data_IF_112036115365
#
_entry.id   IF_112036115365
#
_cell.length_a   1.000
_cell.length_b   1.000
_cell.length_c   1.000
_cell.angle_alpha   90.00
_cell.angle_beta   90.00
_cell.angle_gamma   90.00
#
_symmetry.space_group_name_H-M   'P 1'
#
loop_
_entity.id
_entity.type
_entity.pdbx_description
1 polymer ?
#
# COMPACT_ATOMS: atom_id res chain seq x y z
N UNK A 1 1.83 15.03 -13.36
CA UNK A 1 2.93 14.84 -11.83
C UNK A 1 4.24 14.48 -12.81
N UNK A 2 5.81 14.87 -12.96
CA UNK A 2 6.47 14.65 -13.31
C UNK A 2 7.58 14.61 -12.47
N UNK A 3 8.74 13.31 -12.16
CA UNK A 3 10.16 13.67 -11.10
C UNK A 3 11.00 14.64 -11.74
N UNK A 4 11.08 14.91 -12.75
CA UNK A 4 11.81 16.78 -13.16
C UNK A 4 11.90 17.54 -12.28
N UNK A 5 10.18 18.19 -12.00
CA UNK A 5 9.18 19.00 -11.62
C UNK A 5 9.89 18.93 -9.74
N UNK A 6 10.02 17.52 -9.47
CA UNK A 6 10.23 17.60 -7.42
C UNK A 6 11.84 17.07 -7.49
N UNK A 7 12.62 16.88 -8.24
CA UNK A 7 13.72 15.96 -8.03
C UNK A 7 15.23 17.20 -7.03
N UNK A 8 14.39 18.55 -7.33
CA UNK A 8 15.27 19.77 -6.96
C UNK A 8 14.46 20.25 -5.41
N UNK A 9 13.69 19.45 -4.81
CA UNK A 9 12.77 19.64 -3.42
C UNK A 9 13.54 19.40 -2.66
N UNK A 10 13.37 20.21 -1.46
CA UNK A 10 13.77 19.75 -0.22
C UNK A 10 13.55 18.75 -0.05
N UNK A 11 14.39 17.61 1.45
CA UNK A 11 13.67 16.24 1.61
C UNK A 11 12.69 16.22 2.44
N UNK A 12 12.33 16.96 3.15
CA UNK A 12 11.15 17.39 4.09
C UNK A 12 9.94 17.41 3.15
N UNK A 13 9.87 18.87 2.43
CA UNK A 13 8.96 18.81 1.05
C UNK A 13 8.86 17.45 -0.04
N UNK A 14 9.62 16.99 -0.25
CA UNK A 14 9.81 15.91 -1.45
C UNK A 14 9.23 14.44 -0.55
N UNK A 15 9.35 14.34 0.70
CA UNK A 15 8.73 13.18 2.11
C UNK A 15 7.32 13.61 1.90
N UNK A 16 7.00 14.55 2.65
CA UNK A 16 5.36 15.03 2.16
C UNK A 16 4.53 15.12 1.01
N UNK A 17 5.07 14.88 -0.13
CA UNK A 17 4.51 14.91 -1.34
C UNK A 17 4.42 13.32 -1.84
N UNK A 18 5.78 12.73 -1.74
CA UNK A 18 6.02 11.55 -2.22
C UNK A 18 5.54 10.43 -1.44
N UNK A 19 5.62 10.65 -0.24
CA UNK A 19 4.89 9.78 0.87
C UNK A 19 5.94 8.76 1.77
N UNK A 20 7.58 8.92 0.80
CA UNK A 20 8.84 8.12 1.27
C UNK A 20 9.90 8.96 1.05
N UNK A 21 10.99 8.69 2.10
CA UNK A 21 12.13 9.40 2.21
C UNK A 21 12.86 9.49 0.59
N UNK A 22 13.45 10.33 0.66
CA UNK A 22 14.37 10.47 -1.10
C UNK A 22 15.80 9.33 -1.14
N UNK A 23 15.97 8.72 -0.90
CA UNK A 23 17.12 7.69 -0.26
C UNK A 23 16.07 6.49 -0.26
N UNK A 24 15.26 6.35 -0.07
CA UNK A 24 13.96 5.20 -0.34
C UNK A 24 13.63 5.11 -1.39
N UNK A 25 12.81 6.63 -1.76
CA UNK A 25 12.97 6.29 -3.31
C UNK A 25 13.76 6.31 -4.50
N UNK A 26 14.95 6.57 -4.23
CA UNK A 26 16.21 6.14 -5.25
C UNK A 26 16.37 4.77 -5.15
N UNK A 27 16.80 4.34 -3.80
CA UNK A 27 16.54 2.49 -4.06
C UNK A 27 15.12 1.80 -4.39
N UNK A 28 14.30 2.33 -4.65
CA UNK A 28 13.26 1.93 -5.53
C UNK A 28 13.23 2.06 -6.92
N UNK A 29 14.25 3.10 -7.53
CA UNK A 29 14.79 3.64 -8.96
C UNK A 29 15.78 2.50 -9.35
N UNK A 30 16.46 2.55 -8.59
CA UNK A 30 17.42 1.15 -9.05
C UNK A 30 16.85 0.17 -9.39
N UNK A 31 16.05 -0.36 -8.29
CA UNK A 31 15.61 -1.94 -8.73
C UNK A 31 14.14 -2.11 -9.28
N UNK A 32 13.31 -1.33 -9.69
CA UNK A 32 12.31 -1.19 -10.89
C UNK A 32 13.31 -0.69 -12.12
N UNK A 33 14.33 0.04 -12.32
CA UNK A 33 15.30 0.50 -13.56
C UNK A 33 15.76 -1.17 -13.75
N UNK A 34 16.29 -1.82 -12.65
CA UNK A 34 17.01 -3.09 -13.04
C UNK A 34 16.34 -3.87 -13.76
N UNK A 35 15.36 -4.14 -12.74
CA UNK A 35 14.12 -5.00 -13.86
C UNK A 35 13.54 -4.83 -15.19
N UNK A 36 13.42 -3.27 -15.39
CA UNK A 36 13.09 -2.44 -16.85
C UNK A 36 13.77 -2.84 -17.59
N UNK A 37 15.05 -3.03 -17.34
CA UNK A 37 16.18 -3.12 -18.46
C UNK A 37 16.27 -5.02 -18.40
N UNK A 38 15.90 -6.05 -17.45
CA UNK A 38 16.23 -7.03 -17.63
C UNK A 38 15.15 -7.69 -18.50
N UNK A 39 13.91 -6.69 -18.23
CA UNK A 39 12.45 -7.22 -18.98
C UNK A 39 12.68 -6.22 -21.02
N UNK A 40 13.46 -5.55 -20.97
CA UNK A 40 13.11 -4.64 -22.20
C UNK A 40 14.60 -4.51 -22.94
N UNK A 41 15.64 -5.56 -22.21
CA UNK A 41 17.15 -5.46 -23.36
C UNK A 41 16.97 -6.03 -24.64
N UNK A 42 16.07 -6.83 -25.01
CA UNK A 42 15.70 -7.46 -26.46
C UNK A 42 15.00 -6.55 -27.03
N UNK A 43 13.85 -6.45 -26.35
CA UNK A 43 12.70 -5.61 -26.75
C UNK A 43 12.90 -4.61 -28.25
N UNK A 44 12.57 -4.56 -29.67
CA UNK A 44 12.26 -3.00 -30.32
C UNK A 44 10.76 -2.98 -30.16
N UNK A 45 10.77 -1.49 -30.17
CA UNK A 45 9.41 -1.17 -29.87
C UNK A 45 9.35 0.24 -29.55
N UNK A 46 7.93 1.37 -29.36
CA UNK A 46 7.45 2.32 -28.76
C UNK A 46 8.61 2.58 -27.49
N UNK A 47 9.51 3.20 -27.01
CA UNK A 47 9.49 4.12 -25.92
C UNK A 47 8.45 4.38 -24.74
N UNK A 48 8.31 4.12 -23.61
CA UNK A 48 7.08 4.48 -22.81
C UNK A 48 7.09 5.79 -22.47
N UNK A 49 6.21 6.08 -22.67
CA UNK A 49 5.67 7.94 -21.99
C UNK A 49 6.43 8.32 -20.57
N UNK A 50 6.11 6.90 -20.02
CA UNK A 50 6.87 7.37 -18.57
C UNK A 50 8.24 7.27 -18.13
N UNK A 51 9.16 7.87 -17.47
CA UNK A 51 10.11 7.53 -17.29
C UNK A 51 10.17 6.42 -15.90
N UNK A 52 10.92 5.69 -15.30
CA UNK A 52 11.01 4.90 -14.46
C UNK A 52 10.81 5.67 -13.31
N UNK A 53 11.22 6.91 -12.74
CA UNK A 53 11.02 7.43 -11.95
C UNK A 53 8.95 7.89 -11.88
N UNK A 54 9.18 8.18 -12.86
CA UNK A 54 7.80 8.71 -12.83
C UNK A 54 6.62 7.61 -12.88
N UNK A 55 6.94 6.70 -13.18
CA UNK A 55 5.98 5.38 -13.05
C UNK A 55 5.73 4.55 -11.29
N UNK A 56 7.29 4.96 -10.46
CA UNK A 56 7.19 4.78 -9.30
C UNK A 56 6.59 5.96 -8.80
N UNK A 57 6.48 6.85 -8.89
CA UNK A 57 5.80 8.29 -8.49
C UNK A 57 4.50 8.38 -8.93
N UNK A 58 4.05 7.66 -9.98
CA UNK A 58 2.30 7.18 -10.07
C UNK A 58 1.66 5.97 -9.30
N UNK A 59 2.79 5.21 -9.06
CA UNK A 59 2.49 3.98 -8.35
C UNK A 59 1.84 4.71 -6.36
N UNK A 60 3.40 5.37 -6.07
CA UNK A 60 3.18 5.69 -5.14
C UNK A 60 1.54 7.49 -4.71
N UNK A 61 1.70 7.48 -5.54
CA UNK A 61 0.74 8.97 -5.90
C UNK A 61 -0.62 7.88 -5.43
N UNK A 62 -0.85 6.70 -6.56
CA UNK A 62 -1.97 5.98 -6.24
C UNK A 62 -1.95 5.64 -4.88
N UNK A 63 -1.17 5.00 -4.49
CA UNK A 63 -1.10 3.88 -2.87
C UNK A 63 -1.89 5.00 -2.08
N UNK A 64 -1.06 6.34 -2.35
CA UNK A 64 -1.05 7.36 -0.83
C UNK A 64 -2.77 7.95 -1.02
N UNK A 65 -3.06 8.36 -2.71
CA UNK A 65 -4.15 9.13 -2.34
C UNK A 65 -5.33 8.22 -2.48
N UNK A 66 -5.27 7.13 -2.72
CA UNK A 66 -6.52 6.27 -2.97
C UNK A 66 -6.91 6.79 -4.07
N UNK A 67 -6.52 7.60 -4.90
CA UNK A 67 -7.38 8.27 -6.81
C UNK A 67 -7.76 7.39 -7.07
N UNK A 68 -8.83 7.65 -7.97
CA UNK A 68 -9.17 6.57 -9.50
C UNK A 68 -7.81 6.33 -10.37
N UNK A 69 -7.62 5.21 -11.24
CA UNK A 69 -6.61 5.31 -12.09
C UNK A 69 -6.80 6.29 -13.15
N UNK A 70 -8.30 6.71 -13.48
CA UNK A 70 -8.78 8.04 -14.21
C UNK A 70 -8.13 9.08 -13.72
N UNK A 71 -8.37 9.40 -12.78
CA UNK A 71 -7.41 10.49 -11.92
C UNK A 71 -6.14 10.55 -12.05
N UNK A 72 -5.31 9.24 -11.98
CA UNK A 72 -4.45 9.20 -11.95
C UNK A 72 -3.56 9.32 -13.05
N UNK A 73 -4.29 8.69 -13.78
CA UNK A 73 -3.99 8.94 -15.61
C UNK A 73 -4.09 9.99 -15.94
N UNK A 74 -4.96 11.16 -16.01
CA UNK A 74 -4.70 12.50 -16.09
C UNK A 74 -3.69 13.23 -15.32
N UNK A 75 -3.29 12.63 -14.10
CA UNK A 75 -2.34 13.50 -13.24
C UNK A 75 -0.44 13.11 -14.35
N UNK A 76 -0.41 12.17 -14.80
CA UNK A 76 0.81 11.87 -15.20
C UNK A 76 0.38 11.58 -16.85
N UNK A 77 -0.54 12.13 -17.13
CA UNK A 77 -0.95 12.20 -18.95
C UNK A 77 -0.68 11.14 -19.32
N UNK A 78 -1.05 9.96 -18.94
CA UNK A 78 -1.37 8.35 -19.62
C UNK A 78 -2.74 8.30 -19.09
N UNK A 79 -2.84 7.11 -20.59
CA UNK A 79 -4.53 6.41 -20.47
C UNK A 79 -4.55 6.01 -18.68
N UNK A 80 -6.16 5.19 -18.34
CA UNK A 80 -6.22 4.76 -17.08
C UNK A 80 -6.12 3.54 -17.25
N UNK A 81 -5.98 2.60 -18.00
CA UNK A 81 -5.26 1.44 -18.81
C UNK A 81 -3.85 1.03 -18.37
N UNK A 82 -3.19 2.22 -19.08
CA UNK A 82 -1.54 2.58 -18.88
C UNK A 82 -0.90 2.70 -17.25
N UNK A 83 -2.06 3.51 -16.38
CA UNK A 83 -1.52 3.89 -14.64
C UNK A 83 -2.14 2.34 -14.43
N UNK A 84 -2.85 2.01 -14.25
CA UNK A 84 -3.09 0.73 -13.72
C UNK A 84 -2.24 -0.80 -14.49
N UNK A 85 -2.17 -0.87 -15.60
CA UNK A 85 -0.23 -1.62 -15.57
C UNK A 85 0.73 -1.57 -15.41
N UNK A 86 1.09 0.30 -15.18
CA UNK A 86 2.38 0.53 -14.64
C UNK A 86 2.38 0.01 -12.59
N UNK A 87 0.95 0.50 -12.36
CA UNK A 87 1.05 0.26 -10.87
C UNK A 87 1.53 -1.54 -10.78
N UNK A 88 0.29 -1.77 -11.11
CA UNK A 88 0.81 -3.57 -11.04
C UNK A 88 2.23 -3.81 -11.60
N UNK A 89 2.55 -3.20 -12.19
CA UNK A 89 4.09 -3.83 -12.67
C UNK A 89 5.00 -3.62 -11.58
N UNK A 90 5.02 -1.85 -11.43
CA UNK A 90 5.55 -1.45 -10.56
C UNK A 90 5.80 -2.27 -8.83
N UNK A 91 4.87 -2.31 -8.58
CA UNK A 91 4.44 -3.34 -7.33
C UNK A 91 4.97 -4.68 -7.43
N UNK A 92 4.75 -5.43 -8.55
CA UNK A 92 5.48 -7.09 -8.55
C UNK A 92 7.03 -6.50 -8.55
N UNK A 93 7.80 -5.65 -9.33
CA UNK A 93 9.22 -4.91 -9.56
C UNK A 93 9.44 -5.40 -8.06
N UNK A 94 8.60 -4.65 -7.46
CA UNK A 94 9.37 -4.15 -5.75
C UNK A 94 9.07 -5.04 -4.75
N UNK A 95 8.22 -6.28 -4.67
CA UNK A 95 7.84 -7.04 -4.24
C UNK A 95 8.60 -8.08 -4.36
N UNK A 96 9.37 -8.84 -5.77
CA UNK A 96 10.17 -9.56 -6.11
C UNK A 96 11.65 -9.41 -5.98
N UNK A 97 12.03 -8.03 -5.55
CA UNK A 97 13.06 -7.95 -5.10
C UNK A 97 13.87 -8.64 -3.90
N UNK A 98 12.52 -8.64 -2.63
CA UNK A 98 12.58 -8.64 -1.32
C UNK A 98 13.31 -7.53 -0.74
N UNK A 99 13.67 -6.56 -0.93
CA UNK A 99 14.08 -4.82 -0.30
C UNK A 99 13.16 -4.53 0.54
N UNK A 100 11.62 -4.56 0.09
CA UNK A 100 10.81 -4.01 0.17
C UNK A 100 10.04 -4.64 0.91
N UNK A 101 9.81 -6.09 1.64
CA UNK A 101 9.08 -6.70 2.27
C UNK A 101 8.90 -6.40 3.77
N UNK A 102 8.04 -6.43 4.00
CA UNK A 102 8.13 -6.34 5.63
C UNK A 102 8.44 -7.44 6.12
N UNK A 103 9.46 -7.37 7.35
CA UNK A 103 9.75 -8.47 8.01
C UNK A 103 9.08 -9.67 8.66
N UNK A 104 9.63 -10.69 8.59
CA UNK A 104 8.91 -12.38 8.79
C UNK A 104 8.59 -12.08 10.57
N UNK A 105 7.49 -12.33 11.05
CA UNK A 105 7.02 -12.67 12.28
C UNK A 105 8.42 -12.74 13.41
N UNK A 106 9.14 -13.76 12.75
CA UNK A 106 9.84 -14.00 13.62
C UNK A 106 11.12 -13.67 13.95
N UNK A 107 11.93 -12.93 12.44
CA UNK A 107 12.52 -11.85 13.02
C UNK A 107 11.99 -10.15 13.66
N UNK A 108 11.24 -10.38 14.01
CA UNK A 108 10.04 -9.36 14.67
C UNK A 108 10.22 -9.64 16.21
N UNK A 109 10.42 -11.13 15.88
CA UNK A 109 10.30 -11.46 18.08
C UNK A 109 12.13 -11.90 18.38
N UNK A 110 13.01 -11.36 17.31
CA UNK A 110 14.48 -12.12 17.56
C UNK A 110 14.87 -10.62 18.09
N UNK A 111 15.74 -11.26 18.68
CA UNK A 111 16.37 -9.63 20.02
C UNK A 111 17.42 -8.85 19.00
N UNK A 112 17.90 -10.10 18.09
CA UNK A 112 18.77 -9.22 17.25
C UNK A 112 18.14 -8.05 16.33
N UNK A 113 17.13 -7.84 16.43
CA UNK A 113 16.48 -7.19 15.33
C UNK A 113 16.45 -5.69 15.53
N UNK A 114 16.89 -5.20 16.52
CA UNK A 114 17.06 -3.74 16.91
C UNK A 114 15.97 -3.32 16.97
N UNK A 115 14.61 -3.68 16.50
CA UNK A 115 13.34 -3.00 16.80
C UNK A 115 12.60 -3.71 18.18
N UNK A 116 12.45 -1.79 18.30
CA UNK A 116 12.44 -2.16 20.20
C UNK A 116 10.97 -1.77 20.42
N UNK A 117 9.81 -1.21 19.33
CA UNK A 117 8.49 -1.03 19.28
C UNK A 117 7.90 -1.25 18.18
N UNK A 118 6.92 -2.42 18.25
CA UNK A 118 6.18 -2.72 16.91
C UNK A 118 4.73 -2.12 17.34
N UNK A 119 4.17 -1.03 16.54
CA UNK A 119 2.82 -0.51 16.23
C UNK A 119 1.85 -1.60 15.44
N UNK A 120 1.04 -1.88 16.24
CA UNK A 120 0.01 -3.04 15.23
C UNK A 120 -1.33 -2.04 15.79
N UNK A 121 -1.75 -1.65 14.73
CA UNK A 121 -3.08 -1.04 14.09
C UNK A 121 -4.17 -2.73 13.63
N UNK A 122 -5.25 -2.14 14.20
CA UNK A 122 -6.17 -3.29 14.48
C UNK A 122 -7.61 -2.62 14.40
N UNK A 123 -8.02 -3.10 12.93
CA UNK A 123 -9.30 -2.93 12.50
C UNK A 123 -10.32 -3.85 12.59
N UNK A 124 -11.43 -4.12 13.52
CA UNK A 124 -12.56 -4.56 13.45
C UNK A 124 -13.43 -4.50 12.16
N UNK A 125 -13.75 -5.04 11.22
CA UNK A 125 -14.70 -4.87 10.57
C UNK A 125 -16.45 -6.17 10.54
N UNK A 126 -17.29 -5.49 10.42
CA UNK A 126 -18.44 -6.42 10.84
C UNK A 126 -18.80 -7.15 9.54
N UNK A 127 -19.21 -8.75 10.02
CA UNK A 127 -19.13 -9.62 8.74
C UNK A 127 -21.05 -10.33 9.08
N UNK A 128 -21.21 -10.84 8.15
CA UNK A 128 -22.29 -11.56 8.24
C UNK A 128 -21.88 -12.78 9.21
N UNK A 129 -22.91 -13.21 10.17
CA UNK A 129 -22.38 -14.47 10.89
C UNK A 129 -22.08 -15.63 10.48
N UNK A 130 -21.14 -16.45 10.28
CA UNK A 130 -20.47 -17.41 9.31
C UNK A 130 -21.50 -18.47 10.24
N UNK A 131 -22.45 -19.46 9.58
CA UNK A 131 -23.01 -20.69 9.96
C UNK A 131 -22.36 -21.59 10.78
N UNK A 132 -21.29 -22.09 10.48
CA UNK A 132 -20.08 -22.86 10.83
C UNK A 132 -18.71 -22.20 11.63
N UNK A 133 -18.41 -22.53 12.64
CA UNK A 133 -17.08 -22.49 12.86
C UNK A 133 -17.04 -20.96 13.88
N UNK A 134 -17.94 -20.45 14.27
CA UNK A 134 -18.44 -19.05 14.58
C UNK A 134 -17.31 -18.81 15.93
N UNK A 135 -16.90 -19.58 16.75
CA UNK A 135 -15.85 -19.17 17.82
C UNK A 135 -14.45 -18.59 17.28
N UNK A 136 -14.08 -18.90 15.56
CA UNK A 136 -12.84 -18.62 15.16
C UNK A 136 -12.74 -16.96 15.41
N UNK A 137 -14.07 -16.07 14.66
CA UNK A 137 -14.15 -15.41 13.76
C UNK A 137 -14.86 -14.53 15.44
N UNK A 138 -14.66 -14.56 16.58
CA UNK A 138 -14.81 -13.93 17.71
C UNK A 138 -13.93 -13.11 18.43
N UNK A 139 -13.90 -11.41 18.44
CA UNK A 139 -13.46 -10.90 19.09
C UNK A 139 -12.83 -10.97 20.08
N UNK A 140 -14.08 -11.23 21.02
CA UNK A 140 -14.05 -11.48 22.85
C UNK A 140 -14.70 -10.19 22.85
N UNK A 141 -14.87 -8.98 22.43
CA UNK A 141 -14.89 -7.50 23.27
C UNK A 141 -16.50 -7.85 23.51
N UNK A 142 -16.64 -7.68 24.51
CA UNK A 142 -17.92 -6.95 25.06
C UNK A 142 -18.39 -6.13 24.95
N UNK A 143 -19.39 -5.57 23.87
CA UNK A 143 -20.13 -4.08 23.35
C UNK A 143 -20.90 -4.05 24.90
N UNK A 144 -20.17 -2.96 25.43
CA UNK A 144 -20.48 -2.38 26.74
C UNK A 144 -21.70 -1.46 26.44
N UNK A 145 -22.96 -2.21 26.41
CA UNK A 145 -24.53 -1.09 26.24
C UNK A 145 -24.67 -0.74 27.48
N UNK A 146 -24.76 0.53 27.18
CA UNK A 146 -24.61 1.83 28.03
C UNK A 146 -26.48 1.61 28.63
N UNK A 147 -26.98 0.95 29.71
CA UNK A 147 -28.35 0.82 30.12
C UNK A 147 -28.82 1.67 30.34
N UNK A 148 -29.53 2.56 29.40
CA UNK A 148 -30.72 3.25 29.16
C UNK A 148 -31.98 2.64 29.30
N UNK A 149 -33.04 2.11 30.09
CA UNK A 149 -34.03 1.29 30.18
C UNK A 149 -35.28 1.83 29.82
N UNK A 150 -35.06 2.63 27.73
CA UNK A 150 -36.07 3.01 27.06
C UNK A 150 -35.90 2.81 25.88
N UNK A 151 -36.09 1.37 25.59
CA UNK A 151 -36.31 1.15 23.87
C UNK A 151 -35.55 -0.45 23.84
N UNK A 152 -37.33 -0.96 23.71
CA UNK A 152 -37.04 -2.51 23.43
C UNK A 152 -37.04 -2.55 21.56
N UNK A 153 -35.42 -2.06 21.83
CA UNK A 153 -34.97 -2.97 19.92
C UNK A 153 -34.34 -4.28 20.17
N UNK A 154 -35.35 -5.19 19.15
CA UNK A 154 -34.15 -6.55 19.05
C UNK A 154 -32.70 -6.04 19.14
N UNK A 155 -32.10 -7.59 19.63
CA UNK A 155 -30.60 -7.75 20.11
C UNK A 155 -30.21 -7.94 18.57
N UNK A 156 -29.83 -7.59 17.64
CA UNK A 156 -28.87 -7.63 16.43
C UNK A 156 -27.60 -7.92 17.20
N UNK A 157 -27.50 -9.11 16.96
CA UNK A 157 -25.99 -9.70 17.51
C UNK A 157 -24.86 -9.53 16.56
N UNK A 158 -24.23 -8.81 16.32
CA UNK A 158 -23.36 -8.38 15.55
C UNK A 158 -22.13 -8.96 15.55
N UNK A 159 -21.33 -9.96 14.74
CA UNK A 159 -19.75 -10.22 14.87
C UNK A 159 -18.84 -9.75 13.96
N UNK A 160 -17.82 -9.59 15.12
CA UNK A 160 -16.38 -8.73 14.21
C UNK A 160 -15.24 -9.86 14.01
N UNK A 161 -14.65 -9.16 12.75
CA UNK A 161 -13.75 -10.36 12.62
C UNK A 161 -12.31 -9.58 12.48
N UNK A 162 -11.16 -9.82 13.25
CA UNK A 162 -9.87 -9.49 13.58
C UNK A 162 -8.99 -9.82 11.95
N UNK A 163 -8.93 -8.85 11.09
CA UNK A 163 -7.78 -9.20 10.09
C UNK A 163 -6.04 -8.99 10.39
#
# INVERSE_FOLDING_TARGET
>A
MRYEKIKDMKDVAFKRLVGVKRHTFQNMVEVVRAAYDAEHMSKRGRKPKLAVEDMILLTLSYLRSYATFFETGINFGVSESTAHRTTVWVENALISCGKFALPSKRVLTTETSGIEVILVDVTEQEIERPKNGQKKYYSGKKTTHNKNPSHNRRKDKRNYLYC
#
